data_IF_388362221282
#
_entry.id   IF_388362221282
#
_cell.length_a   1.000
_cell.length_b   1.000
_cell.length_c   1.000
_cell.angle_alpha   90.00
_cell.angle_beta   90.00
_cell.angle_gamma   90.00
#
_symmetry.space_group_name_H-M   'P 1'
#
loop_
_entity.id
_entity.type
_entity.pdbx_description
1 polymer ?
#
# COMPACT_ATOMS: atom_id res chain seq x y z
N UNK A 1 31.27 -54.34 -36.30
CA UNK A 1 30.85 -53.11 -36.85
C UNK A 1 29.52 -52.57 -35.81
N UNK A 2 30.05 -51.63 -34.73
CA UNK A 2 29.96 -49.98 -34.66
C UNK A 2 28.98 -49.94 -33.85
N UNK A 3 29.24 -49.14 -32.35
CA UNK A 3 28.17 -48.60 -31.73
C UNK A 3 28.80 -47.86 -30.39
N UNK A 4 29.63 -48.69 -29.90
CA UNK A 4 30.27 -47.85 -28.34
C UNK A 4 31.66 -47.12 -28.36
N UNK A 5 31.33 -46.81 -30.10
CA UNK A 5 32.66 -45.70 -29.92
C UNK A 5 32.82 -44.19 -30.55
N UNK A 6 31.24 -43.76 -29.51
CA UNK A 6 30.72 -42.53 -30.25
C UNK A 6 30.99 -41.55 -29.06
N UNK A 7 30.85 -42.18 -27.87
CA UNK A 7 30.32 -41.21 -26.38
C UNK A 7 31.73 -40.87 -25.66
N UNK A 8 33.25 -41.27 -26.35
CA UNK A 8 34.69 -41.06 -25.48
C UNK A 8 35.08 -39.60 -25.89
N UNK A 9 34.44 -39.51 -27.01
CA UNK A 9 35.46 -38.04 -27.99
C UNK A 9 34.41 -36.70 -27.81
N UNK A 10 33.36 -36.58 -27.00
CA UNK A 10 32.58 -35.54 -26.79
C UNK A 10 33.23 -35.14 -25.13
N UNK A 11 33.77 -35.69 -24.26
CA UNK A 11 34.22 -34.99 -23.43
C UNK A 11 35.52 -34.49 -23.36
N UNK A 12 36.40 -34.89 -24.72
CA UNK A 12 37.39 -34.23 -24.43
C UNK A 12 37.89 -32.80 -24.78
N UNK A 13 36.55 -32.49 -25.32
CA UNK A 13 36.90 -31.23 -26.51
C UNK A 13 36.61 -30.59 -25.29
N UNK A 14 36.22 -30.18 -23.65
CA UNK A 14 35.71 -28.68 -23.13
C UNK A 14 36.96 -28.88 -21.95
N UNK A 15 37.97 -29.58 -22.10
CA UNK A 15 38.90 -29.42 -21.34
C UNK A 15 40.56 -28.66 -20.60
N UNK A 16 40.30 -28.25 -22.53
CA UNK A 16 41.52 -27.72 -23.04
C UNK A 16 41.07 -25.92 -23.44
N UNK A 17 40.10 -25.41 -22.99
CA UNK A 17 39.76 -24.12 -23.06
C UNK A 17 39.73 -23.30 -22.00
N UNK A 18 40.15 -24.16 -20.78
CA UNK A 18 40.33 -23.41 -19.70
C UNK A 18 41.84 -22.85 -19.43
N UNK A 19 42.82 -23.34 -19.93
CA UNK A 19 44.48 -22.99 -19.95
C UNK A 19 45.03 -22.03 -20.96
N UNK A 20 43.97 -21.02 -21.45
CA UNK A 20 44.72 -20.15 -22.46
C UNK A 20 43.81 -18.37 -22.06
N UNK A 21 43.51 -18.79 -20.62
CA UNK A 21 43.29 -17.14 -20.31
C UNK A 21 43.73 -16.76 -19.40
N UNK A 22 44.99 -17.51 -18.85
CA UNK A 22 46.23 -16.63 -18.55
C UNK A 22 47.35 -16.45 -19.23
N UNK A 23 47.69 -14.96 -18.80
CA UNK A 23 48.35 -14.20 -19.71
C UNK A 23 48.24 -12.91 -20.60
N UNK A 24 47.27 -12.07 -19.99
CA UNK A 24 47.45 -10.44 -20.39
C UNK A 24 46.47 -9.65 -19.85
N UNK A 25 47.14 -9.33 -18.09
CA UNK A 25 47.16 -8.21 -18.53
C UNK A 25 48.17 -7.66 -16.90
N UNK A 26 49.37 -8.17 -16.97
CA UNK A 26 50.21 -8.13 -16.00
C UNK A 26 51.65 -6.75 -16.41
N UNK A 27 51.11 -6.04 -16.36
CA UNK A 27 51.77 -4.62 -16.87
C UNK A 27 51.14 -3.33 -16.23
N UNK A 28 51.42 -2.65 -15.00
CA UNK A 28 52.91 -1.80 -15.06
C UNK A 28 52.92 -1.71 -13.28
N UNK A 29 53.99 -2.36 -12.73
CA UNK A 29 54.53 -1.99 -11.52
C UNK A 29 55.67 -1.98 -11.04
N UNK A 30 56.17 -0.34 -11.16
CA UNK A 30 57.55 0.08 -11.13
C UNK A 30 57.21 1.60 -12.00
N UNK A 31 57.61 2.97 -10.71
CA UNK A 31 58.68 3.21 -10.17
C UNK A 31 57.78 4.12 -9.57
N UNK A 32 57.65 4.61 -8.09
CA UNK A 32 58.46 5.44 -6.74
C UNK A 32 58.21 5.42 -5.70
N UNK A 33 59.81 4.36 -5.04
CA UNK A 33 60.20 4.57 -4.29
C UNK A 33 60.06 6.13 -3.46
N UNK A 34 59.32 6.33 -2.20
CA UNK A 34 59.90 6.85 -1.24
C UNK A 34 59.17 6.58 -0.34
N UNK A 35 59.72 6.14 1.10
CA UNK A 35 59.55 6.86 2.32
C UNK A 35 57.79 5.96 2.87
N UNK A 36 58.62 5.21 3.85
CA UNK A 36 57.62 4.65 5.28
C UNK A 36 56.63 3.32 5.39
N UNK A 37 57.56 2.42 5.57
CA UNK A 37 56.53 1.30 6.01
C UNK A 37 55.46 1.93 6.90
N UNK A 38 54.06 2.00 6.80
CA UNK A 38 52.48 1.87 7.35
C UNK A 38 52.23 0.85 7.30
N UNK A 39 51.81 0.50 8.57
CA UNK A 39 50.78 -0.94 8.80
C UNK A 39 49.27 -0.94 8.04
N UNK A 40 49.71 -1.84 6.95
CA UNK A 40 48.63 -2.15 6.08
C UNK A 40 47.35 -3.09 6.75
N UNK A 41 47.56 -3.45 8.10
CA UNK A 41 46.38 -4.54 8.41
C UNK A 41 45.58 -3.97 10.06
N UNK A 42 45.73 -2.48 10.10
CA UNK A 42 44.59 -1.60 10.45
C UNK A 42 43.42 -1.10 9.84
N UNK A 43 44.07 -0.77 8.96
CA UNK A 43 43.25 0.06 7.61
C UNK A 43 41.69 -0.80 7.00
N UNK A 44 42.28 -2.10 7.04
CA UNK A 44 41.37 -3.22 6.24
C UNK A 44 40.17 -3.56 7.78
N UNK A 45 40.76 -3.38 8.95
CA UNK A 45 39.87 -3.42 10.45
C UNK A 45 38.97 -2.08 10.66
N UNK A 46 39.71 -1.14 10.44
CA UNK A 46 38.74 0.34 10.52
C UNK A 46 38.35 0.46 9.37
N UNK A 47 38.45 -0.05 8.17
CA UNK A 47 37.03 0.41 7.26
C UNK A 47 35.74 -1.04 7.28
N UNK A 48 36.30 -1.95 7.71
CA UNK A 48 35.38 -3.08 8.66
C UNK A 48 34.32 -2.14 9.12
N UNK A 49 34.78 -1.86 10.26
CA UNK A 49 34.03 -1.31 11.30
C UNK A 49 33.32 -0.03 10.98
N UNK A 50 34.23 0.99 9.85
CA UNK A 50 32.71 1.70 9.56
C UNK A 50 32.40 1.71 8.74
N UNK A 51 32.36 0.50 7.86
CA UNK A 51 31.20 0.25 7.38
C UNK A 51 30.04 -0.75 7.86
N UNK A 52 30.10 -1.25 8.75
CA UNK A 52 29.42 -2.18 9.69
C UNK A 52 28.62 -1.04 10.52
N UNK A 53 29.12 0.04 11.61
CA UNK A 53 28.80 1.36 11.71
C UNK A 53 27.50 1.71 10.90
N UNK A 54 27.92 2.37 9.55
CA UNK A 54 27.09 2.58 8.41
C UNK A 54 26.25 2.30 8.18
N UNK A 55 26.08 0.31 8.11
CA UNK A 55 25.65 -0.44 7.73
C UNK A 55 23.90 -0.40 9.03
N UNK A 56 24.26 -0.82 10.56
CA UNK A 56 23.32 -0.25 11.61
C UNK A 56 22.85 1.03 11.60
N UNK A 57 23.71 2.18 11.09
CA UNK A 57 22.93 3.24 11.48
C UNK A 57 21.74 3.40 10.36
N UNK A 58 21.99 2.72 9.45
CA UNK A 58 20.96 2.38 8.41
C UNK A 58 20.25 1.34 8.39
N UNK A 59 20.19 0.37 8.95
CA UNK A 59 19.55 -0.26 9.20
C UNK A 59 18.23 0.62 10.39
N UNK A 60 19.07 1.19 11.44
CA UNK A 60 17.81 1.66 12.33
C UNK A 60 16.82 2.70 12.20
N UNK A 61 17.61 3.55 10.87
CA UNK A 61 16.42 4.38 9.17
C UNK A 61 15.31 3.27 9.16
N UNK A 62 16.12 2.28 8.47
CA UNK A 62 14.67 1.31 7.72
C UNK A 62 13.89 0.75 8.92
N UNK A 63 14.18 0.41 10.03
CA UNK A 63 13.44 -0.13 10.98
C UNK A 63 12.29 1.31 11.03
N UNK A 64 12.64 2.32 11.64
CA UNK A 64 11.76 3.38 11.53
C UNK A 64 10.40 3.73 10.46
N UNK A 65 11.15 3.81 9.63
CA UNK A 65 10.77 3.35 7.96
C UNK A 65 9.91 3.04 8.37
N UNK A 66 10.52 1.06 8.27
CA UNK A 66 8.89 0.10 8.57
C UNK A 66 8.13 0.13 9.66
N UNK A 67 8.47 0.72 10.71
CA UNK A 67 7.20 1.27 11.44
C UNK A 67 6.17 2.18 10.96
N UNK A 68 6.76 3.30 10.05
CA UNK A 68 5.60 4.64 9.00
C UNK A 68 5.46 3.85 8.48
N UNK A 69 5.76 2.90 7.59
CA UNK A 69 5.08 2.42 6.23
C UNK A 69 3.97 1.39 6.85
N UNK A 70 4.29 0.55 7.41
CA UNK A 70 3.22 -0.13 8.59
C UNK A 70 1.85 0.44 8.57
N UNK A 71 2.22 1.55 9.42
CA UNK A 71 0.84 2.96 9.72
C UNK A 71 0.67 3.41 8.61
N UNK A 72 1.26 3.50 7.26
CA UNK A 72 0.63 4.31 5.98
C UNK A 72 0.24 3.07 4.86
N UNK A 73 0.44 2.27 5.18
CA UNK A 73 0.27 0.99 4.39
C UNK A 73 -1.74 0.60 4.65
N UNK A 74 -1.62 0.36 5.65
CA UNK A 74 -3.37 0.76 5.85
C UNK A 74 -4.08 1.46 5.57
N UNK A 75 -3.28 2.75 5.17
CA UNK A 75 -4.65 3.98 4.44
C UNK A 75 -4.52 3.66 3.35
N UNK A 76 -3.56 2.82 2.67
CA UNK A 76 -3.81 3.21 1.04
C UNK A 76 -3.23 2.41 0.19
N UNK A 77 -2.93 2.64 -1.26
CA UNK A 77 -1.98 2.16 -2.46
C UNK A 77 -0.40 3.44 -2.18
N UNK A 78 0.79 2.87 -2.26
CA UNK A 78 1.62 3.95 -2.57
C UNK A 78 2.83 2.85 -3.47
N UNK A 79 2.75 3.79 -4.58
CA UNK A 79 4.54 3.50 -5.43
C UNK A 79 5.72 3.39 -4.55
N UNK A 80 6.14 2.65 -5.34
CA UNK A 80 7.93 2.61 -4.97
C UNK A 80 8.87 3.93 -5.09
N UNK A 81 7.73 4.85 -5.87
CA UNK A 81 8.52 6.34 -5.92
C UNK A 81 8.11 7.54 -4.41
N UNK A 82 7.01 7.18 -4.04
CA UNK A 82 6.71 7.84 -2.86
C UNK A 82 7.45 7.24 -1.67
N UNK A 83 7.56 5.88 -1.91
CA UNK A 83 8.18 4.95 -0.93
C UNK A 83 9.38 5.36 -0.48
N UNK A 84 9.89 5.48 -2.08
CA UNK A 84 11.46 5.78 -1.57
C UNK A 84 11.90 7.53 -1.29
N UNK A 85 10.95 8.50 -1.52
CA UNK A 85 10.97 9.48 -1.35
C UNK A 85 10.51 9.97 0.30
N UNK A 86 9.94 9.22 0.57
CA UNK A 86 9.54 9.21 2.10
C UNK A 86 11.02 8.34 3.04
N UNK A 87 11.53 7.62 2.39
CA UNK A 87 12.50 6.64 3.00
C UNK A 87 13.45 7.76 2.92
N UNK A 88 13.83 8.35 2.00
CA UNK A 88 14.76 10.06 1.98
C UNK A 88 14.62 11.03 3.03
N UNK A 89 12.87 10.80 3.58
CA UNK A 89 13.00 12.17 4.81
C UNK A 89 13.12 11.56 6.03
N UNK A 90 13.67 10.22 6.43
CA UNK A 90 13.84 9.48 7.45
C UNK A 90 15.41 9.59 7.41
N UNK A 91 15.60 9.70 6.59
CA UNK A 91 17.45 10.14 6.38
C UNK A 91 18.36 10.87 7.16
N UNK A 92 18.78 11.10 7.77
CA UNK A 92 19.42 12.46 8.51
C UNK A 92 20.44 13.35 8.18
N UNK A 93 21.28 12.22 6.76
CA UNK A 93 22.76 12.64 6.15
C UNK A 93 22.23 13.85 5.08
N UNK A 94 22.52 14.47 5.30
CA UNK A 94 23.06 15.70 4.19
C UNK A 94 22.71 15.32 2.87
N UNK A 95 23.41 13.98 2.46
CA UNK A 95 23.88 13.10 1.42
C UNK A 95 23.02 12.07 1.07
N UNK A 96 21.58 12.07 1.64
CA UNK A 96 21.18 10.92 1.82
C UNK A 96 21.89 9.63 1.69
N UNK A 97 22.91 9.32 2.38
CA UNK A 97 23.92 8.37 2.04
C UNK A 97 23.25 6.98 2.61
N UNK A 98 22.29 6.61 3.62
CA UNK A 98 21.65 6.34 4.03
C UNK A 98 20.12 5.37 3.66
N UNK A 99 19.91 6.80 2.67
CA UNK A 99 18.25 5.58 1.88
C UNK A 99 19.26 4.98 0.96
N UNK A 100 18.53 3.51 1.28
CA UNK A 100 18.45 2.48 -0.15
C UNK A 100 18.15 2.91 -1.61
N UNK A 101 18.97 2.35 -2.40
CA UNK A 101 18.71 2.81 -3.57
C UNK A 101 16.97 1.76 -3.77
N UNK A 102 16.30 2.43 -5.13
CA UNK A 102 15.16 1.70 -5.24
C UNK A 102 15.09 0.02 -5.40
N UNK A 103 16.29 -0.23 -6.04
CA UNK A 103 16.34 -1.67 -6.03
C UNK A 103 16.65 -2.55 -4.91
N UNK A 104 17.58 -2.01 -3.94
CA UNK A 104 17.60 -2.12 -3.02
C UNK A 104 16.65 -2.37 -1.80
N UNK A 105 15.97 -1.09 -1.74
CA UNK A 105 14.57 -0.94 -0.65
C UNK A 105 13.29 -1.84 -1.49
N UNK A 106 13.26 -2.48 -2.22
CA UNK A 106 12.33 -2.88 -2.79
C UNK A 106 12.68 -4.54 -3.02
N UNK A 107 13.71 -4.69 -2.80
CA UNK A 107 14.34 -6.11 -2.44
C UNK A 107 13.99 -6.67 -0.75
N UNK A 108 14.74 -5.53 -0.39
CA UNK A 108 14.63 -5.26 0.94
C UNK A 108 12.87 -5.05 1.71
N UNK A 109 12.25 -4.63 1.52
CA UNK A 109 10.75 -4.57 1.77
C UNK A 109 10.19 -6.24 1.60
N UNK A 110 10.55 -6.76 0.19
CA UNK A 110 10.06 -7.81 -0.50
C UNK A 110 10.82 -9.06 0.46
N UNK A 111 12.12 -8.81 1.32
CA UNK A 111 12.53 -9.69 2.39
C UNK A 111 11.42 -9.55 4.27
N UNK A 112 11.23 -8.27 4.07
CA UNK A 112 10.79 -7.94 5.54
C UNK A 112 9.32 -8.13 5.43
N UNK A 113 8.80 -8.00 4.12
CA UNK A 113 6.98 -8.29 4.47
C UNK A 113 6.86 -9.36 3.48
N UNK A 114 8.01 -10.23 3.41
CA UNK A 114 7.55 -11.76 2.78
C UNK A 114 5.80 -11.76 1.93
N UNK A 115 5.42 -12.28 2.97
CA UNK A 115 3.93 -12.36 2.40
C UNK A 115 2.90 -11.25 2.66
N UNK A 116 2.90 -10.08 2.94
CA UNK A 116 2.06 -9.21 3.55
C UNK A 116 2.30 -8.12 2.27
N UNK A 117 3.13 -8.13 0.86
CA UNK A 117 3.32 -7.11 0.21
C UNK A 117 3.49 -7.87 -1.35
N UNK A 118 2.74 -7.29 -2.03
CA UNK A 118 3.35 -7.56 -3.65
C UNK A 118 3.60 -5.95 -4.47
N UNK A 119 4.18 -6.45 -5.34
CA UNK A 119 5.22 -5.00 -6.07
C UNK A 119 3.47 -5.90 -7.57
N UNK A 120 3.23 -4.66 -7.75
CA UNK A 120 2.98 -4.77 -9.42
C UNK A 120 3.32 -3.63 -10.37
N UNK A 121 3.69 -3.74 -11.47
CA UNK A 121 3.76 -3.39 -12.46
C UNK A 121 2.74 -3.36 -13.85
N UNK A 122 2.05 -2.60 -13.75
CA UNK A 122 1.32 -2.24 -15.14
C UNK A 122 1.80 -1.64 -15.97
N UNK A 123 1.91 -2.20 -17.12
CA UNK A 123 2.82 -1.30 -18.35
C UNK A 123 2.78 -0.03 -18.11
N UNK A 124 3.98 -0.12 -18.14
CA UNK A 124 4.42 1.65 -18.58
C UNK A 124 4.35 2.56 -16.94
N UNK A 125 3.89 1.88 -15.92
CA UNK A 125 3.45 2.57 -14.50
C UNK A 125 4.20 2.28 -13.36
N UNK A 126 4.78 3.30 -12.78
CA UNK A 126 5.26 2.87 -11.26
C UNK A 126 5.53 1.47 -11.05
N UNK A 127 6.12 1.18 -9.91
CA UNK A 127 5.70 -0.10 -9.38
C UNK A 127 5.06 0.30 -8.03
N UNK A 128 3.78 -0.50 -7.87
CA UNK A 128 2.87 -0.16 -6.89
C UNK A 128 3.07 -1.47 -5.83
N UNK A 129 3.35 -0.72 -4.52
CA UNK A 129 2.97 -1.60 -3.46
C UNK A 129 1.34 -1.68 -3.08
N UNK A 130 1.30 -3.10 -3.02
CA UNK A 130 -0.18 -3.62 -2.86
C UNK A 130 -0.42 -4.61 -1.19
N UNK A 131 -1.29 -4.28 -0.35
CA UNK A 131 -1.41 -5.16 0.62
C UNK A 131 -1.60 -6.69 -0.14
N UNK A 132 -0.90 -7.82 0.63
CA UNK A 132 -1.53 -8.78 -0.13
C UNK A 132 -2.52 -10.05 1.34
N UNK A 133 -3.59 -10.53 1.06
CA UNK A 133 -4.49 -11.09 1.89
C UNK A 133 -3.31 -11.70 2.91
N UNK A 134 -3.59 -11.54 4.46
CA UNK A 134 -2.97 -11.69 5.44
C UNK A 134 -3.24 -12.43 5.98
N UNK A 135 -4.55 -13.27 5.80
CA UNK A 135 -5.55 -14.04 6.55
C UNK A 135 -4.28 -15.56 6.77
N UNK A 136 -3.74 -16.27 6.42
CA UNK A 136 -3.35 -17.39 6.78
C UNK A 136 -2.15 -16.86 7.94
N UNK A 137 -1.69 -15.77 7.94
CA UNK A 137 -1.09 -15.05 8.73
C UNK A 137 -1.38 -15.18 10.15
N UNK A 138 -2.45 -14.27 10.04
CA UNK A 138 -3.55 -13.94 11.18
C UNK A 138 -4.10 -14.79 11.84
N UNK A 139 -4.12 -16.16 11.54
CA UNK A 139 -4.64 -17.30 11.70
C UNK A 139 -3.47 -18.75 12.37
N UNK A 140 -1.93 -18.22 12.15
CA UNK A 140 -1.03 -19.13 12.48
C UNK A 140 -0.85 -18.13 13.66
N UNK A 141 -0.69 -17.11 14.09
CA UNK A 141 0.15 -16.02 14.81
C UNK A 141 -1.05 -16.15 15.95
N UNK A 142 -2.63 -16.40 15.76
CA UNK A 142 -3.76 -16.71 16.83
C UNK A 142 -3.39 -18.32 17.05
N UNK A 143 -2.91 -19.57 16.80
CA UNK A 143 -2.64 -20.24 16.90
C UNK A 143 -1.52 -20.86 17.72
N UNK A 144 -0.64 -19.76 17.63
CA UNK A 144 0.61 -19.45 18.59
C UNK A 144 0.84 -18.91 19.73
N UNK A 145 -0.35 -18.46 19.75
CA UNK A 145 -0.48 -17.51 21.11
C UNK A 145 -1.60 -18.22 21.91
N UNK A 146 -1.99 -19.20 21.54
CA UNK A 146 -3.58 -20.16 22.74
C UNK A 146 -3.19 -20.34 23.69
N UNK A 147 -1.95 -20.12 23.72
CA UNK A 147 -1.16 -21.29 25.11
C UNK A 147 -0.75 -19.67 26.11
N UNK A 148 -0.70 -18.72 25.93
CA UNK A 148 -0.71 -17.55 27.15
C UNK A 148 -1.50 -16.31 26.54
N UNK A 149 -2.56 -16.09 27.40
CA UNK A 149 -3.61 -15.17 27.86
C UNK A 149 -5.16 -15.55 28.09
N UNK A 150 -5.71 -13.71 28.24
CA UNK A 150 -7.15 -14.11 27.60
C UNK A 150 -7.22 -14.61 26.49
N UNK A 151 -8.30 -16.07 26.77
CA UNK A 151 -8.58 -16.00 25.71
C UNK A 151 -9.84 -15.45 24.49
N UNK A 152 -10.43 -15.04 25.56
CA UNK A 152 -11.70 -14.30 24.74
C UNK A 152 -10.93 -12.60 24.00
N UNK A 153 -9.90 -12.29 24.88
CA UNK A 153 -9.54 -11.00 24.33
C UNK A 153 -8.45 -11.44 22.77
N UNK A 154 -8.01 -12.36 23.09
CA UNK A 154 -7.54 -13.53 21.94
C UNK A 154 -7.82 -13.69 20.48
N UNK A 155 -9.65 -13.96 20.84
CA UNK A 155 -10.22 -14.18 19.67
C UNK A 155 -10.67 -13.35 19.53
N UNK A 156 -11.09 -11.83 19.77
CA UNK A 156 -11.42 -10.83 19.87
C UNK A 156 -10.61 -9.84 18.80
N UNK A 157 -9.36 -10.16 19.16
CA UNK A 157 -7.96 -9.40 18.59
C UNK A 157 -7.86 -10.25 17.06
N UNK A 158 -7.53 -11.73 17.10
CA UNK A 158 -7.95 -12.23 15.60
C UNK A 158 -9.09 -11.74 14.90
N UNK A 159 -10.11 -11.57 15.18
CA UNK A 159 -11.53 -11.55 14.37
C UNK A 159 -11.35 -9.91 13.78
N UNK A 160 -10.81 -9.08 14.94
CA UNK A 160 -10.39 -7.78 14.34
C UNK A 160 -9.27 -7.89 13.26
N UNK A 161 -8.59 -8.64 13.54
CA UNK A 161 -7.32 -8.36 12.26
C UNK A 161 -8.22 -8.76 11.11
N UNK A 162 -8.44 -10.12 10.81
CA UNK A 162 -9.22 -10.74 9.81
C UNK A 162 -10.26 -10.03 9.23
N UNK A 163 -10.64 -8.79 10.05
CA UNK A 163 -12.40 -7.56 9.57
C UNK A 163 -11.54 -6.48 8.79
N UNK A 164 -10.17 -6.19 9.50
CA UNK A 164 -9.24 -4.49 8.76
C UNK A 164 -8.61 -5.09 7.40
N UNK A 165 -8.25 -6.80 7.43
CA UNK A 165 -7.78 -7.49 6.22
C UNK A 165 -8.91 -6.97 5.19
N UNK A 166 -9.91 -7.97 5.40
CA UNK A 166 -11.16 -7.70 4.71
C UNK A 166 -11.57 -6.31 4.20
N UNK A 167 -11.26 -5.34 5.01
CA UNK A 167 -11.28 -4.15 4.66
C UNK A 167 -10.22 -3.45 3.49
N UNK A 168 -8.90 -4.10 4.22
CA UNK A 168 -7.71 -3.68 3.46
C UNK A 168 -7.89 -3.94 1.95
N UNK A 169 -9.21 -5.34 1.68
CA UNK A 169 -8.68 -5.81 0.57
C UNK A 169 -10.02 -5.48 -0.48
N UNK A 170 -10.96 -4.55 -0.30
CA UNK A 170 -12.09 -4.00 -0.61
C UNK A 170 -11.13 -3.11 -1.75
N UNK A 171 -11.86 -3.46 -3.26
CA UNK A 171 -11.51 -2.59 -4.33
C UNK A 171 -11.80 -1.05 -4.47
N UNK A 172 -11.37 -0.33 -4.73
CA UNK A 172 -11.95 1.17 -4.69
C UNK A 172 -10.85 1.99 -5.59
N UNK A 173 -11.98 2.41 -6.33
CA UNK A 173 -10.86 3.14 -7.55
C UNK A 173 -11.40 4.87 -6.74
N UNK A 174 -9.87 5.08 -6.32
CA UNK A 174 -9.93 6.69 -6.13
C UNK A 174 -9.88 7.76 -7.55
N UNK A 175 -10.18 7.29 -8.51
CA UNK A 175 -10.48 8.33 -9.36
C UNK A 175 -11.82 8.23 -9.87
N UNK A 176 -12.85 7.14 -9.29
CA UNK A 176 -14.29 7.30 -9.64
C UNK A 176 -14.75 7.68 -8.76
N UNK A 177 -16.14 8.35 -9.17
CA UNK A 177 -16.80 9.15 -8.66
C UNK A 177 -18.16 8.05 -8.24
N UNK A 178 -19.10 8.11 -6.98
CA UNK A 178 -20.42 7.01 -7.18
C UNK A 178 -21.22 7.95 -8.44
N UNK A 179 -22.08 7.07 -8.50
CA UNK A 179 -23.23 7.92 -9.45
C UNK A 179 -24.32 7.83 -8.38
N UNK A 180 -25.71 8.83 -8.79
CA UNK A 180 -26.65 9.06 -8.22
C UNK A 180 -27.60 7.54 -7.40
N UNK A 181 -27.38 6.91 -8.82
CA UNK A 181 -27.81 5.68 -8.09
C UNK A 181 -27.64 4.81 -7.08
N UNK A 182 -25.73 4.97 -7.16
CA UNK A 182 -24.86 4.17 -6.17
C UNK A 182 -25.12 4.53 -4.66
N UNK A 183 -25.28 5.94 -4.79
CA UNK A 183 -25.74 6.88 -3.49
C UNK A 183 -27.09 7.03 -2.89
N UNK A 184 -28.00 6.17 -3.92
CA UNK A 184 -29.51 5.73 -3.50
C UNK A 184 -29.92 4.37 -3.04
N UNK A 185 -29.43 3.17 -3.79
CA UNK A 185 -29.57 2.24 -3.65
C UNK A 185 -28.82 1.73 -2.25
N UNK A 186 -29.59 1.10 -1.41
CA UNK A 186 -28.85 0.04 -0.38
C UNK A 186 -28.31 -0.86 -0.46
N UNK A 187 -28.52 -1.78 -1.95
CA UNK A 187 -28.18 -2.73 -1.81
C UNK A 187 -26.46 -2.60 -2.58
N UNK A 188 -26.68 -1.75 -3.37
CA UNK A 188 -25.09 -1.12 -4.19
C UNK A 188 -24.52 -0.62 -2.74
N UNK A 189 -24.79 -0.23 -2.10
CA UNK A 189 -24.48 0.47 -1.08
C UNK A 189 -23.37 -0.55 0.28
N UNK A 190 -24.55 -1.61 0.28
CA UNK A 190 -24.09 -2.71 1.13
C UNK A 190 -23.02 -3.80 1.02
N UNK A 191 -23.11 -3.77 -0.52
CA UNK A 191 -22.17 -4.72 -1.34
C UNK A 191 -20.75 -4.31 -1.68
N UNK A 192 -20.65 -2.60 -0.90
CA UNK A 192 -19.33 -2.53 -0.94
C UNK A 192 -18.83 -2.74 0.47
N UNK A 193 -19.82 -3.47 1.36
CA UNK A 193 -18.82 -3.33 2.76
C UNK A 193 -18.65 -5.03 2.89
N UNK A 194 -17.74 -5.12 3.34
CA UNK A 194 -17.05 -6.56 3.31
C UNK A 194 -17.92 -7.46 4.20
N UNK A 195 -18.32 -8.97 3.53
CA UNK A 195 -18.83 -9.68 4.55
C UNK A 195 -18.87 -10.27 5.75
N UNK A 196 -17.37 -9.85 6.50
CA UNK A 196 -17.17 -10.19 7.67
C UNK A 196 -17.19 -9.01 8.32
N UNK A 197 -17.38 -7.74 7.96
CA UNK A 197 -17.75 -6.63 8.81
C UNK A 197 -19.09 -6.18 8.71
N UNK A 198 -20.00 -6.54 7.69
CA UNK A 198 -21.27 -6.82 7.71
C UNK A 198 -21.79 -7.72 8.63
N UNK A 199 -21.14 -9.01 9.04
CA UNK A 199 -22.08 -9.67 9.97
C UNK A 199 -21.12 -9.20 11.42
N UNK A 200 -20.33 -8.60 11.54
CA UNK A 200 -19.93 -7.83 12.49
C UNK A 200 -20.99 -7.14 13.11
N UNK A 201 -21.32 -5.66 12.26
CA UNK A 201 -22.51 -5.01 12.00
C UNK A 201 -24.15 -5.45 12.48
N UNK A 202 -23.85 -6.69 11.58
CA UNK A 202 -25.59 -6.88 11.83
C UNK A 202 -26.35 -6.98 13.33
N UNK A 203 -25.74 -7.47 14.17
CA UNK A 203 -26.05 -7.65 15.66
C UNK A 203 -26.38 -6.18 16.35
N UNK A 204 -25.60 -5.25 15.70
CA UNK A 204 -25.28 -3.90 16.62
C UNK A 204 -26.14 -3.06 15.77
N UNK A 205 -26.53 -3.00 14.87
CA UNK A 205 -27.14 -2.28 13.80
C UNK A 205 -28.49 -3.29 12.90
N UNK A 206 -29.75 -2.57 13.31
CA UNK A 206 -30.74 -3.20 12.99
C UNK A 206 -31.07 -2.79 11.55
N UNK A 207 -30.39 -2.38 10.72
CA UNK A 207 -31.00 -2.04 9.18
C UNK A 207 -30.26 -1.92 8.51
N UNK A 208 -30.01 -2.69 7.09
CA UNK A 208 -29.40 -3.09 6.45
C UNK A 208 -28.61 -1.52 6.04
N UNK A 209 -29.36 -0.66 5.68
CA UNK A 209 -29.25 1.31 4.94
C UNK A 209 -28.17 1.39 6.51
N UNK A 210 -28.56 1.05 7.60
CA UNK A 210 -27.23 1.75 8.82
C UNK A 210 -26.54 0.56 8.68
N UNK A 211 -26.21 -0.41 8.05
CA UNK A 211 -25.34 -1.37 8.05
C UNK A 211 -24.42 -0.68 6.99
N UNK A 212 -24.76 -0.59 6.31
CA UNK A 212 -23.82 -0.21 4.82
C UNK A 212 -23.14 1.36 5.31
N UNK A 213 -24.16 2.25 6.15
CA UNK A 213 -23.31 3.28 6.63
C UNK A 213 -22.28 3.39 7.38
N UNK A 214 -22.79 2.24 8.41
CA UNK A 214 -21.50 2.28 9.31
C UNK A 214 -19.99 1.55 8.61
N UNK A 215 -20.56 0.24 7.92
CA UNK A 215 -19.61 -0.21 6.88
C UNK A 215 -18.77 0.69 6.18
N UNK A 216 -19.49 1.70 5.68
CA UNK A 216 -18.86 2.66 4.65
C UNK A 216 -17.57 3.49 5.86
N UNK A 217 -18.09 4.24 6.73
CA UNK A 217 -17.56 5.26 7.73
C UNK A 217 -16.33 4.16 8.28
N UNK A 218 -16.33 2.54 8.56
CA UNK A 218 -15.28 2.12 9.22
C UNK A 218 -13.97 1.93 8.15
N UNK A 219 -14.70 1.33 7.07
CA UNK A 219 -13.70 1.72 5.81
C UNK A 219 -13.06 2.69 5.12
N UNK A 220 -13.29 4.04 5.86
CA UNK A 220 -12.75 5.27 5.39
C UNK A 220 -11.96 5.30 7.29
N UNK A 221 -12.51 5.22 8.36
CA UNK A 221 -11.32 4.78 9.11
C UNK A 221 -10.37 4.03 9.38
N UNK A 222 -10.14 3.17 8.42
CA UNK A 222 -9.06 2.39 8.38
C UNK A 222 -8.68 2.88 7.33
N UNK A 223 -9.12 3.60 6.01
CA UNK A 223 -8.53 3.61 4.24
C UNK A 223 -8.85 5.25 4.59
N UNK A 224 -8.18 6.16 4.71
CA UNK A 224 -9.32 7.60 4.76
C UNK A 224 -9.03 7.57 3.41
N UNK A 225 -7.64 7.17 2.41
CA UNK A 225 -7.40 7.41 1.42
C UNK A 225 -8.18 7.20 -0.21
N UNK A 226 -8.81 5.72 0.11
CA UNK A 226 -9.13 4.23 -0.39
C UNK A 226 -10.79 4.85 -2.09
N UNK A 227 -10.32 6.63 -1.81
CA UNK A 227 -11.64 6.71 -2.81
C UNK A 227 -12.64 7.40 -2.04
N UNK A 228 -13.76 8.03 -2.89
CA UNK A 228 -15.02 8.46 -2.58
C UNK A 228 -16.14 7.54 -2.21
N UNK A 229 -16.52 7.51 -1.10
CA UNK A 229 -17.73 6.34 -0.67
C UNK A 229 -19.26 7.09 -1.07
N UNK A 230 -19.97 6.32 -1.74
CA UNK A 230 -21.19 6.57 -2.03
C UNK A 230 -21.80 7.34 -0.67
N UNK A 231 -22.48 7.12 0.26
CA UNK A 231 -23.35 7.78 1.23
C UNK A 231 -22.46 9.13 1.65
N UNK A 232 -21.47 9.23 2.12
CA UNK A 232 -20.58 9.98 2.48
C UNK A 232 -20.02 11.11 1.35
N UNK A 233 -20.52 10.70 0.28
CA UNK A 233 -20.46 11.57 -0.71
C UNK A 233 -22.31 12.53 -1.28
N UNK A 234 -22.90 11.65 -0.96
CA UNK A 234 -24.46 12.23 -1.39
C UNK A 234 -25.01 12.50 -0.52
N UNK A 235 -24.54 12.29 0.88
CA UNK A 235 -24.70 13.37 2.14
C UNK A 235 -23.99 15.31 2.52
N UNK A 236 -22.56 15.03 1.76
CA UNK A 236 -22.31 16.11 1.31
C UNK A 236 -23.01 16.93 0.60
N UNK A 237 -23.00 16.40 -1.16
CA UNK A 237 -23.83 16.91 -1.53
C UNK A 237 -25.13 17.33 -1.18
N UNK A 238 -26.18 16.79 -0.58
CA UNK A 238 -27.42 16.99 -0.12
C UNK A 238 -27.26 18.21 0.81
N UNK A 239 -26.42 18.06 2.01
CA UNK A 239 -25.80 18.98 2.67
C UNK A 239 -25.55 20.78 1.79
N UNK A 240 -24.23 20.29 1.19
CA UNK A 240 -23.85 21.79 0.01
C UNK A 240 -24.92 22.28 -0.39
N UNK A 241 -26.33 21.49 -1.01
CA UNK A 241 -27.03 21.86 -1.48
C UNK A 241 -28.29 22.80 -0.59
N UNK A 242 -28.97 22.42 0.35
CA UNK A 242 -29.54 22.51 1.12
C UNK A 242 -29.09 24.13 1.86
N UNK A 243 -27.48 24.04 2.12
CA UNK A 243 -26.82 25.19 3.08
C UNK A 243 -26.23 25.48 2.40
N UNK A 244 -25.44 25.33 1.74
CA UNK A 244 -24.06 26.33 0.98
C UNK A 244 -23.25 26.44 1.79
N UNK A 245 -22.99 25.76 2.90
CA UNK A 245 -21.70 26.09 4.01
C UNK A 245 -20.84 25.13 4.15
N UNK A 246 -19.77 25.68 3.41
CA UNK A 246 -18.24 25.18 3.32
C UNK A 246 -17.72 24.81 4.86
N UNK A 247 -18.07 25.60 5.52
CA UNK A 247 -17.22 25.58 6.93
C UNK A 247 -18.04 24.40 7.70
N UNK A 248 -19.59 24.25 7.66
CA UNK A 248 -20.47 22.96 8.14
C UNK A 248 -20.08 21.87 7.34
N UNK A 249 -19.53 21.67 6.26
CA UNK A 249 -19.12 20.45 5.44
C UNK A 249 -17.81 20.24 5.56
N UNK A 250 -17.19 21.14 5.75
CA UNK A 250 -15.56 20.61 6.47
C UNK A 250 -15.56 20.23 7.79
N UNK A 251 -16.62 20.74 8.50
CA UNK A 251 -16.39 19.82 9.88
C UNK A 251 -17.02 18.82 10.01
N UNK A 252 -17.94 18.29 9.57
CA UNK A 252 -18.74 17.00 9.21
C UNK A 252 -17.56 15.52 8.59
N UNK A 253 -16.82 16.99 7.23
CA UNK A 253 -16.10 15.63 7.15
C UNK A 253 -14.59 15.91 7.93
N UNK A 254 -14.18 16.60 8.95
CA UNK A 254 -13.70 16.32 10.17
C UNK A 254 -13.44 15.13 11.05
N UNK A 255 -14.95 14.97 11.46
CA UNK A 255 -15.47 14.10 12.12
C UNK A 255 -16.28 12.94 11.37
N UNK A 256 -15.46 12.38 10.03
CA UNK A 256 -15.56 11.64 9.39
C UNK A 256 -17.24 10.98 8.87
N UNK A 257 -18.12 12.20 8.99
CA UNK A 257 -19.33 12.06 8.18
C UNK A 257 -19.70 12.07 6.63
N UNK A 258 -18.65 12.92 6.19
CA UNK A 258 -19.09 13.32 5.19
C UNK A 258 -17.45 13.40 3.82
N UNK A 259 -17.69 13.40 2.93
CA UNK A 259 -16.79 13.73 2.16
C UNK A 259 -16.35 15.53 2.20
N UNK A 260 -14.51 15.63 1.66
CA UNK A 260 -14.50 16.91 1.65
C UNK A 260 -15.36 18.26 0.52
N UNK A 261 -15.54 19.46 1.28
CA UNK A 261 -16.15 20.36 0.28
C UNK A 261 -15.24 20.42 -1.09
N UNK A 262 -14.19 20.31 -1.04
CA UNK A 262 -13.53 20.50 -2.25
C UNK A 262 -13.53 19.15 -3.46
N UNK A 263 -14.04 18.17 -2.50
CA UNK A 263 -14.16 16.18 -3.13
C UNK A 263 -15.44 16.96 -3.95
N UNK A 264 -16.28 17.24 -2.85
CA UNK A 264 -18.00 17.51 -3.10
C UNK A 264 -18.32 18.74 -4.70
N UNK A 265 -17.28 19.33 -4.94
CA UNK A 265 -16.55 20.33 -5.73
C UNK A 265 -16.30 19.70 -7.08
N UNK A 266 -15.37 18.73 -6.63
CA UNK A 266 -14.61 18.10 -7.50
C UNK A 266 -16.22 17.06 -8.46
N UNK A 267 -16.85 16.42 -7.60
CA UNK A 267 -17.74 15.92 -8.26
C UNK A 267 -19.03 16.49 -9.32
N UNK A 268 -18.93 17.89 -8.97
CA UNK A 268 -19.97 18.74 -9.55
C UNK A 268 -19.78 18.91 -10.58
N UNK A 269 -18.41 19.14 -10.99
CA UNK A 269 -17.39 19.47 -12.18
C UNK A 269 -17.22 18.33 -12.88
N UNK A 270 -17.40 16.83 -12.34
CA UNK A 270 -17.13 15.71 -13.27
C UNK A 270 -18.04 15.79 -14.14
N UNK A 271 -19.07 16.13 -13.26
CA UNK A 271 -20.59 15.52 -13.16
C UNK A 271 -21.00 16.47 -14.72
N UNK A 272 -20.85 17.88 -14.52
CA UNK A 272 -21.14 19.08 -15.59
C UNK A 272 -20.58 18.69 -16.61
N UNK A 273 -19.39 18.50 -17.07
CA UNK A 273 -18.19 17.67 -17.97
C UNK A 273 -19.00 16.61 -18.49
N UNK A 274 -19.45 15.52 -18.02
CA UNK A 274 -19.93 14.28 -18.34
C UNK A 274 -21.26 14.85 -19.47
N UNK A 275 -21.90 15.59 -18.87
CA UNK A 275 -23.19 15.95 -19.67
C UNK A 275 -22.90 16.71 -20.80
N UNK A 276 -21.53 17.58 -20.68
CA UNK A 276 -21.13 18.40 -21.79
C UNK A 276 -20.47 17.67 -22.96
N UNK A 277 -20.46 16.46 -22.84
CA UNK A 277 -18.96 15.52 -23.81
C UNK A 277 -19.87 13.96 -23.86
N UNK A 278 -20.05 13.60 -24.81
CA UNK A 278 -20.80 12.20 -24.85
C UNK A 278 -21.68 11.68 -23.83
N UNK A 279 -22.93 11.36 -24.15
CA UNK A 279 -23.53 10.49 -24.61
C UNK A 279 -24.11 9.13 -23.32
N UNK A 280 -24.98 9.74 -21.99
CA UNK A 280 -25.76 9.09 -21.69
C UNK A 280 -26.78 9.65 -21.72
N UNK A 281 -27.92 9.19 -22.35
CA UNK A 281 -29.42 10.02 -21.70
C UNK A 281 -29.79 8.92 -20.54
N UNK A 282 -29.81 9.89 -19.51
CA UNK A 282 -30.16 9.63 -17.98
C UNK A 282 -31.20 10.66 -18.05
N UNK A 283 -32.39 10.20 -18.33
CA UNK A 283 -33.75 10.55 -17.98
C UNK A 283 -34.05 10.37 -16.57
N UNK A 284 -33.68 11.13 -15.75
CA UNK A 284 -33.84 10.79 -14.15
C UNK A 284 -34.07 12.62 -14.14
N UNK A 285 -35.40 13.45 -14.18
CA UNK A 285 -35.57 14.34 -13.64
C UNK A 285 -36.08 14.21 -11.97
N UNK A 286 -35.27 13.55 -11.24
CA UNK A 286 -35.53 13.30 -10.13
C UNK A 286 -34.94 13.65 -8.87
N UNK A 287 -34.61 15.39 -9.18
CA UNK A 287 -34.19 16.34 -7.92
C UNK A 287 -35.11 17.27 -7.59
N UNK A 288 -36.52 17.26 -8.32
CA UNK A 288 -37.40 18.19 -8.28
C UNK A 288 -38.29 17.63 -6.70
N UNK A 289 -38.52 18.20 -5.81
CA UNK A 289 -39.44 18.34 -4.57
C UNK A 289 -39.09 17.18 -3.93
N UNK A 290 -38.41 17.29 -2.85
CA UNK A 290 -38.61 16.94 -1.41
C UNK A 290 -39.64 17.77 -0.60
N UNK A 291 -40.91 16.61 -0.71
CA UNK A 291 -42.31 17.98 0.01
C UNK A 291 -41.38 17.81 1.41
N UNK A 292 -41.28 18.76 2.56
CA UNK A 292 -41.52 18.73 3.44
C UNK A 292 -42.51 18.59 4.04
N UNK A 293 -41.91 17.48 4.94
CA UNK A 293 -43.07 16.61 5.60
C UNK A 293 -43.02 17.38 7.00
N UNK A 294 -44.11 18.32 7.16
CA UNK A 294 -44.25 18.96 8.38
C UNK A 294 -45.05 18.70 9.31
N UNK A 295 -44.43 18.02 10.42
CA UNK A 295 -45.54 17.36 11.82
C UNK A 295 -46.36 17.98 11.89
N UNK A 296 -48.13 16.97 12.15
CA UNK A 296 -49.03 17.62 12.55
C UNK A 296 -49.56 15.99 13.10
#
# INVERSE_FOLDING_TARGET
MTGALKLLDVWKGSMTLWQKKVCTICAVKTLFETGVHYSKTEDRGQRKRVQKKIDEEREAVFVEFCDWLDSELEHGVMTLDQVHEKLQQFDPSPDKSLSYSKYWLKKKLQDTFHDTLYFTSKERRADVLCLKDDTDNILREHHANLEHGDEKTQIIKTALKLVCNDIAMVDLDPKSYPTAHSMTDVQSQLALVPESLQMFLRPIVKTDERVAIWGQNFIKACRPRSGVLPFQMGLAIQLDHRFGSKWMLNKLHQLGYTESYSETQNDKYCFLNDRNGDGIQDTSDTLYTIVEETDR
#
